data_IF_858195862092
#
_entry.id   IF_858195862092
#
_cell.length_a   1.000
_cell.length_b   1.000
_cell.length_c   1.000
_cell.angle_alpha   90.00
_cell.angle_beta   90.00
_cell.angle_gamma   90.00
#
_symmetry.space_group_name_H-M   'P 1'
#
loop_
_entity.id
_entity.type
_entity.pdbx_description
1 polymer ?
#
# COMPACT_ATOMS: atom_id res chain seq x y z
N UNK A 1 -9.68 11.04 15.80
CA UNK A 1 -9.53 10.73 14.68
C UNK A 1 -7.81 11.07 14.25
N UNK A 2 -7.28 9.75 14.08
CA UNK A 2 -6.42 9.96 13.99
C UNK A 2 -5.22 10.22 13.13
N UNK A 3 -4.38 11.24 13.07
CA UNK A 3 -3.68 11.91 12.09
C UNK A 3 -2.27 11.13 11.78
N UNK A 4 -2.04 10.71 10.23
CA UNK A 4 -0.81 9.80 10.32
C UNK A 4 0.31 10.95 10.06
N UNK A 5 1.33 10.08 10.79
CA UNK A 5 3.16 11.41 10.82
C UNK A 5 4.08 10.67 9.98
N UNK A 6 3.61 9.43 9.60
CA UNK A 6 4.11 9.11 8.47
C UNK A 6 3.82 7.79 7.99
N UNK A 7 4.34 6.83 6.72
CA UNK A 7 4.07 6.22 6.09
C UNK A 7 4.50 5.26 5.45
N UNK A 8 5.70 3.97 5.46
CA UNK A 8 6.17 3.48 4.30
C UNK A 8 5.97 2.14 4.40
N UNK A 9 6.59 1.47 3.36
CA UNK A 9 6.17 -0.10 3.54
C UNK A 9 6.17 -0.57 1.96
N UNK A 10 6.79 -1.71 1.82
CA UNK A 10 6.27 -2.89 0.52
C UNK A 10 5.18 -3.32 0.13
N UNK A 11 4.68 -3.80 -0.87
CA UNK A 11 3.72 -4.64 -1.31
C UNK A 11 4.44 -6.44 -1.68
N UNK A 12 5.82 -6.17 -1.63
CA UNK A 12 6.39 -7.80 -1.82
C UNK A 12 7.63 -8.39 -0.95
N UNK A 13 7.28 -9.15 -0.69
CA UNK A 13 8.09 -9.64 0.46
C UNK A 13 9.80 -9.55 0.03
N UNK A 14 10.72 -9.45 0.43
CA UNK A 14 12.21 -9.35 -0.18
C UNK A 14 13.06 -9.97 0.86
N UNK A 15 12.60 -9.79 2.37
CA UNK A 15 13.39 -10.12 3.38
C UNK A 15 12.58 -10.34 4.52
N UNK A 16 13.23 -10.68 5.24
CA UNK A 16 12.53 -11.53 6.36
C UNK A 16 11.66 -10.06 7.31
N UNK A 17 10.83 -10.47 8.01
CA UNK A 17 9.80 -9.74 8.41
C UNK A 17 10.23 -8.68 9.62
N UNK A 18 10.95 -9.70 10.57
CA UNK A 18 10.91 -8.76 11.66
C UNK A 18 11.97 -7.88 11.21
N UNK A 19 13.40 -7.65 9.69
CA UNK A 19 14.02 -7.16 9.46
C UNK A 19 13.10 -5.96 8.43
N UNK A 20 12.24 -5.98 8.08
CA UNK A 20 11.54 -5.37 7.02
C UNK A 20 10.44 -4.56 8.35
N UNK A 21 9.97 -4.77 9.21
CA UNK A 21 8.99 -3.94 9.90
C UNK A 21 10.33 -3.24 10.63
N UNK A 22 11.70 -3.25 10.96
CA UNK A 22 12.45 -2.36 11.79
C UNK A 22 12.91 -0.98 10.67
N UNK A 23 13.14 -1.98 9.35
CA UNK A 23 13.33 -0.93 8.29
C UNK A 23 12.57 0.05 7.99
N UNK A 24 10.92 -0.18 7.94
CA UNK A 24 10.09 0.68 7.88
C UNK A 24 9.47 1.36 8.57
N UNK A 25 9.77 1.10 9.75
CA UNK A 25 9.75 2.08 11.07
C UNK A 25 10.37 3.45 10.69
N UNK A 26 12.05 2.62 10.76
CA UNK A 26 12.66 4.27 10.77
C UNK A 26 12.28 5.32 9.28
N UNK A 27 11.83 4.71 8.62
CA UNK A 27 11.84 5.17 7.07
C UNK A 27 10.56 6.15 6.99
N UNK A 28 9.17 5.34 8.03
CA UNK A 28 7.92 6.11 8.10
C UNK A 28 8.23 7.52 8.99
N UNK A 29 9.61 7.29 10.14
CA UNK A 29 9.48 8.14 10.83
C UNK A 29 10.33 9.45 10.22
N UNK A 30 11.20 9.03 9.53
CA UNK A 30 12.22 9.95 8.69
C UNK A 30 12.65 10.15 7.51
N UNK A 31 11.97 9.36 6.73
CA UNK A 31 12.42 9.09 5.18
C UNK A 31 10.74 9.67 4.15
N UNK A 32 9.57 9.87 4.69
CA UNK A 32 8.57 9.82 4.19
C UNK A 32 8.39 11.15 3.74
N UNK A 33 8.31 11.96 2.64
CA UNK A 33 8.48 12.87 1.76
C UNK A 33 7.74 14.28 1.98
N UNK A 34 6.13 13.66 2.50
CA UNK A 34 5.49 14.23 3.33
C UNK A 34 5.34 14.71 4.30
N UNK A 35 6.27 14.71 5.18
CA UNK A 35 6.59 14.83 6.53
C UNK A 35 8.32 15.05 6.58
N UNK A 36 8.13 16.25 7.81
CA UNK A 36 9.36 16.62 8.51
C UNK A 36 9.77 15.03 9.40
N UNK A 37 10.54 14.69 9.55
CA UNK A 37 11.19 13.54 10.09
C UNK A 37 10.32 13.73 11.55
N UNK A 38 10.18 12.78 12.11
CA UNK A 38 9.68 12.90 13.99
C UNK A 38 11.14 13.08 14.75
N UNK A 39 10.45 13.93 16.08
CA UNK A 39 11.69 14.34 16.41
C UNK A 39 11.50 13.49 18.06
N UNK A 40 12.21 13.75 18.92
CA UNK A 40 12.39 12.77 20.03
C UNK A 40 11.29 13.40 21.10
N UNK A 41 11.06 14.47 20.49
CA UNK A 41 9.81 15.01 21.91
C UNK A 41 8.69 14.46 21.31
N UNK A 42 8.29 14.27 20.16
CA UNK A 42 7.36 13.38 19.86
C UNK A 42 6.98 12.22 20.05
N UNK A 43 8.01 11.35 19.62
CA UNK A 43 7.89 10.11 19.78
C UNK A 43 6.87 9.41 20.61
N UNK A 44 7.49 9.85 21.93
CA UNK A 44 6.29 9.26 22.87
C UNK A 44 4.60 9.57 22.96
N UNK A 45 3.96 10.40 22.13
CA UNK A 45 2.88 11.05 21.50
C UNK A 45 2.09 10.14 20.51
N UNK A 46 3.59 9.24 19.70
CA UNK A 46 2.63 8.21 18.45
C UNK A 46 2.07 7.23 18.64
N UNK A 47 1.13 6.79 17.98
CA UNK A 47 0.72 5.42 18.45
C UNK A 47 1.11 4.92 16.45
N UNK A 48 2.04 3.52 17.20
CA UNK A 48 2.73 2.82 15.90
C UNK A 48 1.74 1.74 15.57
N UNK A 49 1.27 1.62 14.60
CA UNK A 49 1.05 0.32 13.63
C UNK A 49 1.93 0.03 12.88
N UNK A 50 1.38 -1.49 12.59
CA UNK A 50 2.11 -1.98 11.63
C UNK A 50 0.68 -3.20 10.56
N UNK A 51 1.23 -3.08 9.61
CA UNK A 51 0.32 -3.88 8.49
C UNK A 51 1.10 -4.66 8.03
N UNK A 52 0.83 -6.23 8.07
CA UNK A 52 1.46 -7.22 7.37
C UNK A 52 0.56 -7.84 6.19
N UNK A 53 0.93 -7.82 5.03
CA UNK A 53 0.34 -8.44 3.90
C UNK A 53 0.31 -9.88 3.87
N UNK A 54 -0.31 -10.78 3.22
CA UNK A 54 0.31 -11.96 2.92
C UNK A 54 0.38 -11.59 1.43
N UNK A 55 0.68 -13.03 1.24
CA UNK A 55 0.87 -13.26 -0.39
C UNK A 55 0.08 -12.95 -1.58
N UNK A 56 0.17 -11.92 -2.37
CA UNK A 56 -0.53 -11.08 -3.21
C UNK A 56 -1.26 -12.80 -4.13
N UNK A 57 -2.61 -12.92 -3.96
CA UNK A 57 -3.65 -13.82 -5.16
C UNK A 57 -3.69 -12.99 -6.27
N UNK A 58 -4.17 -13.66 -6.80
CA UNK A 58 -4.31 -13.16 -8.02
C UNK A 58 -6.15 -13.47 -8.11
N UNK A 59 -7.31 -12.86 -8.74
CA UNK A 59 -7.99 -12.51 -8.47
C UNK A 59 -8.99 -12.97 -9.93
N UNK A 60 -9.82 -13.58 -10.39
CA UNK A 60 -10.86 -13.91 -11.82
C UNK A 60 -11.88 -12.79 -11.60
N UNK A 61 -11.65 -11.75 -12.39
CA UNK A 61 -12.77 -10.91 -12.96
C UNK A 61 -13.76 -11.21 -13.72
N UNK A 62 -15.16 -11.14 -13.66
CA UNK A 62 -15.88 -11.69 -14.62
C UNK A 62 -16.28 -10.13 -14.97
N UNK A 63 -16.76 -10.42 -15.94
CA UNK A 63 -17.75 -9.07 -16.68
C UNK A 63 -19.18 -9.29 -16.22
N UNK A 64 -19.57 -8.24 -16.43
CA UNK A 64 -21.25 -8.16 -16.59
C UNK A 64 -22.04 -9.35 -16.87
N UNK A 65 -21.61 -9.22 -18.34
CA UNK A 65 -22.45 -10.75 -18.94
C UNK A 65 -21.89 -11.62 -18.95
N UNK A 66 -21.22 -12.29 -17.85
CA UNK A 66 -20.72 -13.26 -17.15
C UNK A 66 -19.75 -13.95 -17.88
N UNK A 67 -19.19 -13.09 -18.97
CA UNK A 67 -17.81 -13.51 -19.56
C UNK A 67 -16.73 -13.08 -18.54
N UNK A 68 -15.32 -14.22 -18.77
CA UNK A 68 -13.90 -14.11 -18.15
C UNK A 68 -13.30 -12.92 -18.64
N UNK A 69 -12.67 -12.17 -17.79
CA UNK A 69 -11.75 -11.23 -18.58
C UNK A 69 -10.78 -11.66 -19.49
N UNK A 70 -10.40 -11.58 -20.42
CA UNK A 70 -8.95 -11.94 -21.05
C UNK A 70 -7.93 -11.64 -20.03
N UNK A 71 -7.22 -12.97 -19.78
CA UNK A 71 -5.65 -13.06 -19.08
C UNK A 71 -4.71 -12.74 -20.05
N UNK A 72 -3.36 -12.10 -20.01
CA UNK A 72 -3.63 -11.56 -19.02
C UNK A 72 -4.14 -10.05 -18.81
N UNK A 73 -4.65 -9.37 -18.08
CA UNK A 73 -5.12 -7.91 -17.76
C UNK A 73 -4.14 -7.01 -18.23
N UNK A 74 -4.47 -6.11 -18.66
CA UNK A 74 -3.27 -5.46 -19.62
C UNK A 74 -2.91 -4.35 -18.16
N UNK A 75 -1.62 -4.08 -18.91
CA UNK A 75 -0.48 -3.33 -17.65
C UNK A 75 -1.10 -2.13 -17.53
N UNK A 76 -2.07 -1.29 -17.61
CA UNK A 76 -2.57 0.05 -16.62
C UNK A 76 -3.77 -0.86 -15.46
N UNK A 77 -4.11 -2.25 -15.56
CA UNK A 77 -4.93 -2.49 -14.94
C UNK A 77 -4.06 -3.34 -14.32
N UNK A 78 -3.62 -3.05 -13.20
CA UNK A 78 -2.49 -3.62 -12.27
C UNK A 78 -2.80 -3.69 -11.04
N UNK A 79 -3.64 -3.31 -10.25
CA UNK A 79 -4.42 -3.52 -8.80
C UNK A 79 -5.97 -2.81 -8.77
N UNK A 80 -6.77 -4.25 -8.50
CA UNK A 80 -8.05 -4.02 -7.91
C UNK A 80 -8.13 -3.94 -6.26
N UNK A 81 -7.99 -3.10 -5.51
CA UNK A 81 -8.15 -3.22 -4.28
C UNK A 81 -9.76 -3.34 -3.87
N UNK A 82 -10.30 -4.04 -3.69
CA UNK A 82 -11.80 -4.12 -3.29
C UNK A 82 -11.84 -4.04 -1.47
N UNK A 83 -12.34 -2.60 -1.33
CA UNK A 83 -12.74 -2.45 -0.10
C UNK A 83 -14.02 -1.93 0.25
N UNK A 84 -14.73 -2.66 0.92
CA UNK A 84 -16.47 -2.35 1.34
C UNK A 84 -17.22 -2.19 0.24
N UNK A 85 -17.26 -3.11 -0.82
CA UNK A 85 -17.71 -3.39 -1.59
C UNK A 85 -17.87 -2.38 -2.64
N UNK A 86 -17.06 -1.47 -2.99
CA UNK A 86 -17.08 0.02 -4.03
C UNK A 86 -15.57 -0.37 -4.66
N UNK A 87 -15.89 -0.70 -6.04
CA UNK A 87 -14.77 -0.89 -6.70
C UNK A 87 -14.05 0.43 -6.96
N UNK A 88 -12.88 0.79 -6.45
CA UNK A 88 -11.89 2.12 -6.84
C UNK A 88 -10.68 1.51 -7.43
N UNK A 89 -10.77 1.95 -8.81
CA UNK A 89 -9.91 2.03 -9.82
C UNK A 89 -8.78 3.66 -9.29
N UNK A 90 -7.86 3.03 -8.53
CA UNK A 90 -6.77 3.94 -8.76
C UNK A 90 -5.86 4.01 -9.97
N UNK A 91 -6.39 4.58 -10.83
CA UNK A 91 -5.47 5.45 -11.75
C UNK A 91 -4.41 5.33 -11.63
N UNK A 92 -3.81 4.57 -12.59
CA UNK A 92 -2.32 4.48 -12.90
C UNK A 92 -1.65 6.31 -13.07
N UNK A 93 -1.34 7.00 -12.35
CA UNK A 93 -0.63 8.72 -12.83
C UNK A 93 -0.69 8.12 -14.08
N UNK A 94 -1.21 9.01 -15.43
CA UNK A 94 -1.15 8.93 -16.64
C UNK A 94 0.03 9.99 -16.69
N UNK A 95 1.30 9.43 -17.79
CA UNK A 95 2.41 10.37 -17.46
C UNK A 95 1.52 11.41 -18.61
N UNK A 96 2.02 12.52 -17.70
CA UNK A 96 1.12 14.05 -18.39
C UNK A 96 1.37 13.96 -19.69
N UNK A 97 0.26 14.60 -20.29
CA UNK A 97 1.01 15.18 -21.76
C UNK A 97 1.44 16.65 -21.20
#
# INVERSE_FOLDING_TARGET
MTLVRGCIGSLVAHQPLGKDVIAHAVDAATCDPRFNPVTAAEYPLLNIEVSVLGEPQAITIKTRDGKEAPQPLPPWFQCAEFWHGRLQFRLPLLPEF
#
